data_IF_692449261868
#
_entry.id   IF_692449261868
#
_cell.length_a   1.000
_cell.length_b   1.000
_cell.length_c   1.000
_cell.angle_alpha   90.00
_cell.angle_beta   90.00
_cell.angle_gamma   90.00
#
_symmetry.space_group_name_H-M   'P 1'
#
loop_
_entity.id
_entity.type
_entity.pdbx_description
1 polymer ?
#
# COMPACT_ATOMS: atom_id res chain seq x y z
N UNK A 1 33.70 69.55 -6.31
CA UNK A 1 32.92 68.87 -5.93
C UNK A 1 32.02 68.06 -6.50
N UNK A 2 32.52 66.89 -5.90
CA UNK A 2 32.09 65.75 -6.26
C UNK A 2 31.05 64.34 -5.77
N UNK A 3 29.86 64.36 -6.02
CA UNK A 3 29.02 63.86 -5.19
C UNK A 3 29.11 62.91 -5.72
N UNK A 4 29.44 61.67 -4.75
CA UNK A 4 29.91 59.97 -5.68
C UNK A 4 28.14 59.21 -4.76
N UNK A 5 27.58 59.38 -6.01
CA UNK A 5 26.12 58.07 -5.14
C UNK A 5 26.71 57.29 -5.79
N UNK A 6 26.57 56.57 -4.92
CA UNK A 6 27.57 55.16 -4.65
C UNK A 6 26.05 54.69 -4.98
N UNK A 7 25.40 54.17 -6.12
CA UNK A 7 24.16 53.10 -6.66
C UNK A 7 24.48 51.99 -5.80
N UNK A 8 23.89 51.95 -4.97
CA UNK A 8 23.35 50.45 -3.63
C UNK A 8 22.65 49.70 -4.95
N UNK A 9 23.47 49.00 -5.13
CA UNK A 9 22.49 47.76 -5.86
C UNK A 9 22.24 46.98 -5.06
N UNK A 10 21.06 47.18 -4.49
CA UNK A 10 20.16 46.09 -4.16
C UNK A 10 20.40 45.14 -4.80
N UNK A 11 21.29 43.63 -4.99
CA UNK A 11 21.10 42.66 -5.31
C UNK A 11 19.98 42.09 -5.21
N UNK A 12 18.69 42.37 -4.92
CA UNK A 12 17.51 41.21 -4.14
C UNK A 12 17.64 40.06 -4.93
N UNK A 13 18.14 39.44 -4.21
CA UNK A 13 18.29 37.81 -4.58
C UNK A 13 16.80 37.28 -4.48
N UNK A 14 16.19 37.36 -5.34
CA UNK A 14 15.16 36.40 -4.90
C UNK A 14 15.85 35.13 -5.29
N UNK A 15 16.18 34.44 -4.20
CA UNK A 15 15.74 32.99 -4.31
C UNK A 15 14.61 32.71 -4.65
N UNK A 16 14.05 32.31 -5.85
CA UNK A 16 13.33 31.51 -6.21
C UNK A 16 13.15 30.40 -5.30
N UNK A 17 12.50 30.41 -4.36
CA UNK A 17 12.39 29.27 -3.74
C UNK A 17 11.26 28.48 -4.49
N UNK A 18 12.03 27.50 -5.56
CA UNK A 18 11.27 26.67 -6.45
C UNK A 18 11.26 25.36 -4.99
N UNK A 19 10.36 25.32 -4.38
CA UNK A 19 9.85 24.49 -4.08
C UNK A 19 9.14 23.85 -5.03
N UNK A 20 10.34 22.90 -5.72
CA UNK A 20 9.53 22.30 -6.57
C UNK A 20 9.09 21.01 -5.51
N UNK A 21 7.67 20.98 -6.03
CA UNK A 21 6.45 20.37 -5.04
C UNK A 21 6.89 18.94 -5.89
N UNK A 22 8.07 18.38 -5.11
CA UNK A 22 8.12 16.84 -5.08
C UNK A 22 7.02 16.29 -4.17
N UNK A 23 6.13 16.55 -4.82
CA UNK A 23 4.83 16.22 -4.25
C UNK A 23 3.99 14.89 -5.10
N UNK A 24 4.90 15.52 -6.03
CA UNK A 24 4.06 13.93 -6.85
C UNK A 24 4.04 12.90 -6.67
N UNK A 25 4.98 12.64 -5.70
CA UNK A 25 5.09 10.77 -4.52
C UNK A 25 3.99 10.74 -4.03
N UNK A 26 3.04 11.61 -3.62
CA UNK A 26 1.67 11.52 -2.96
C UNK A 26 0.78 10.78 -3.69
N UNK A 27 0.79 10.27 -4.86
CA UNK A 27 0.03 9.61 -5.44
C UNK A 27 -0.13 7.84 -4.90
N UNK A 28 -1.16 7.92 -4.07
CA UNK A 28 -0.96 6.83 -3.42
C UNK A 28 -0.98 5.69 -4.47
N UNK A 29 0.39 4.49 -4.02
CA UNK A 29 0.72 3.63 -5.33
C UNK A 29 -0.82 3.09 -5.61
N UNK A 30 -1.39 3.03 -6.70
CA UNK A 30 -2.49 3.42 -7.51
C UNK A 30 -2.46 1.64 -7.20
N UNK A 31 -3.66 1.44 -6.51
CA UNK A 31 -4.45 0.30 -6.05
C UNK A 31 -3.25 -0.50 -5.37
N UNK A 32 -3.00 0.47 -4.09
CA UNK A 32 -2.42 -0.36 -3.16
C UNK A 32 -3.52 -0.61 -1.70
N UNK A 33 -3.55 -1.76 -1.06
CA UNK A 33 -5.01 -1.82 -0.43
C UNK A 33 -3.97 -2.70 1.19
N UNK A 34 -4.28 -2.53 2.10
CA UNK A 34 -4.22 -2.62 3.23
C UNK A 34 -5.31 -3.68 4.08
N UNK A 35 -4.70 -5.27 4.29
CA UNK A 35 -5.61 -6.54 4.96
C UNK A 35 -4.58 -5.92 6.39
N UNK A 36 -5.18 -5.68 7.47
CA UNK A 36 -4.76 -6.21 8.63
C UNK A 36 -5.02 -7.55 9.65
N UNK A 37 -3.98 -8.02 9.95
CA UNK A 37 -4.46 -9.36 10.64
C UNK A 37 -4.56 -9.25 12.00
N UNK A 38 -5.23 -9.46 12.65
CA UNK A 38 -5.88 -8.99 14.10
C UNK A 38 -7.05 -10.19 14.82
N UNK A 39 -6.81 -10.21 15.92
CA UNK A 39 -7.93 -11.20 17.03
C UNK A 39 -7.72 -12.31 16.07
N UNK A 40 -7.45 -12.98 15.41
CA UNK A 40 -7.86 -14.24 14.32
C UNK A 40 -8.89 -13.85 13.64
N UNK A 41 -8.39 -12.48 12.94
CA UNK A 41 -9.32 -12.45 11.55
C UNK A 41 -8.58 -11.40 10.28
N UNK A 42 -9.01 -11.31 9.52
CA UNK A 42 -8.60 -10.81 8.20
C UNK A 42 -9.46 -9.46 8.31
N UNK A 43 -9.20 -8.22 8.17
CA UNK A 43 -9.65 -7.09 8.20
C UNK A 43 -9.01 -6.20 6.91
N UNK A 44 -10.05 -5.62 6.16
CA UNK A 44 -11.73 -6.43 6.15
C UNK A 44 -11.19 -7.62 5.88
N UNK A 45 -12.50 -8.43 6.02
CA UNK A 45 -12.69 -9.65 5.64
C UNK A 45 -12.96 -9.84 4.00
N UNK A 46 -13.51 -8.74 3.93
CA UNK A 46 -13.78 -9.11 2.18
C UNK A 46 -12.91 -8.00 1.56
N UNK A 47 -12.25 -7.60 0.53
CA UNK A 47 -11.48 -6.43 -0.16
C UNK A 47 -12.43 -6.43 -1.30
N UNK A 48 -12.81 -5.77 -1.85
CA UNK A 48 -12.95 -5.51 -3.49
C UNK A 48 -12.10 -4.72 -4.13
N UNK A 49 -11.39 -5.40 -5.19
CA UNK A 49 -10.14 -4.10 -5.62
C UNK A 49 -9.75 -3.96 -7.54
N UNK A 50 -9.95 -3.34 -7.87
CA UNK A 50 -9.45 -3.66 -9.45
C UNK A 50 -8.37 -4.39 -9.75
N UNK A 51 -8.31 -5.14 -10.67
CA UNK A 51 -6.96 -5.71 -11.16
C UNK A 51 -6.12 -4.80 -11.47
N UNK A 52 -4.77 -5.83 -10.96
CA UNK A 52 -3.58 -4.41 -11.02
C UNK A 52 -3.14 -4.37 -9.35
N UNK A 53 -3.99 -4.36 -8.64
CA UNK A 53 -4.18 -4.26 -7.25
C UNK A 53 -3.34 -5.34 -6.67
N UNK A 54 -1.95 -4.32 -5.79
CA UNK A 54 -1.47 -5.24 -4.74
C UNK A 54 -2.36 -5.27 -3.53
N UNK A 55 -2.12 -6.48 -3.02
CA UNK A 55 -2.65 -6.64 -1.09
C UNK A 55 -1.58 -6.95 -0.75
N UNK A 56 -1.66 -6.14 0.78
CA UNK A 56 -0.55 -6.48 1.55
C UNK A 56 -1.05 -6.87 3.19
N UNK A 57 -0.55 -7.61 3.36
CA UNK A 57 -1.29 -8.58 4.57
C UNK A 57 -0.16 -8.07 5.78
N UNK A 58 -0.26 -7.44 6.64
CA UNK A 58 0.17 -7.78 8.24
C UNK A 58 -0.17 -8.00 9.04
N UNK A 59 0.09 -8.91 9.91
CA UNK A 59 0.36 -9.51 11.16
C UNK A 59 0.49 -8.93 12.11
N UNK A 60 -0.95 -8.33 12.99
CA UNK A 60 -0.92 -7.19 13.87
C UNK A 60 -1.02 -8.37 15.24
N UNK A 61 -1.54 -9.73 15.39
CA UNK A 61 -1.69 -10.49 16.49
C UNK A 61 -0.23 -10.84 17.30
N UNK A 62 0.14 -11.16 18.53
CA UNK A 62 0.94 -12.10 19.17
C UNK A 62 1.12 -13.06 18.75
N UNK A 63 0.29 -14.01 17.64
CA UNK A 63 0.83 -15.45 17.39
C UNK A 63 0.91 -15.38 16.07
N UNK A 64 1.71 -16.13 15.49
CA UNK A 64 1.31 -16.41 13.77
C UNK A 64 0.64 -16.92 13.15
N UNK A 65 0.46 -16.07 11.86
CA UNK A 65 -0.35 -16.60 10.62
C UNK A 65 0.10 -16.87 9.52
N UNK A 66 -1.35 -17.42 8.60
CA UNK A 66 -0.69 -17.06 7.67
C UNK A 66 -1.50 -17.11 6.27
N UNK A 67 -1.44 -16.63 4.76
CA UNK A 67 -2.43 -16.27 3.76
C UNK A 67 -1.80 -17.27 3.35
N UNK A 68 -3.38 -18.27 2.89
CA UNK A 68 -2.96 -19.55 1.73
C UNK A 68 -4.49 -19.69 1.07
N UNK A 69 -4.47 -19.16 -0.18
CA UNK A 69 -5.30 -19.91 -1.12
C UNK A 69 -6.29 -20.67 -1.08
N UNK A 70 -7.24 -20.64 -0.98
CA UNK A 70 -8.65 -21.93 -0.63
C UNK A 70 -8.46 -22.96 -1.61
N UNK A 71 -7.92 -22.38 -3.39
CA UNK A 71 -8.08 -23.09 -4.46
C UNK A 71 -6.98 -23.03 -5.05
N UNK A 72 -6.38 -22.37 -4.61
CA UNK A 72 -4.90 -22.32 -5.37
C UNK A 72 -4.58 -21.10 -6.43
N UNK A 73 -5.23 -20.25 -6.62
CA UNK A 73 -6.08 -19.04 -7.03
C UNK A 73 -4.63 -18.14 -7.38
N UNK A 74 -4.04 -18.16 -5.69
CA UNK A 74 -2.84 -17.38 -6.07
C UNK A 74 -1.66 -17.75 -4.85
N UNK A 75 -0.65 -17.39 -4.82
CA UNK A 75 0.59 -17.55 -4.36
C UNK A 75 0.15 -17.13 -2.87
N UNK A 76 0.22 -18.22 -1.99
CA UNK A 76 0.35 -18.06 -0.47
C UNK A 76 1.20 -17.67 0.10
N UNK A 77 1.45 -17.14 1.63
CA UNK A 77 2.47 -16.65 2.23
C UNK A 77 3.27 -17.84 3.06
N UNK A 78 4.40 -17.82 3.53
CA UNK A 78 5.12 -18.43 4.84
C UNK A 78 4.35 -18.21 5.96
N UNK A 79 4.82 -18.43 7.18
CA UNK A 79 4.71 -17.59 8.23
C UNK A 79 4.75 -16.61 8.67
N UNK A 80 3.95 -15.94 9.08
CA UNK A 80 4.48 -14.25 9.76
C UNK A 80 3.89 -14.13 10.63
N UNK A 81 5.08 -14.20 11.61
CA UNK A 81 4.88 -13.63 12.49
C UNK A 81 4.92 -11.95 13.20
N UNK A 82 4.72 -11.69 14.46
CA UNK A 82 3.87 -10.03 14.60
C UNK A 82 4.97 -9.20 13.73
N UNK A 83 4.08 -8.54 13.01
CA UNK A 83 4.75 -7.10 12.28
C UNK A 83 5.07 -7.96 10.99
N UNK A 84 4.99 -8.78 10.41
CA UNK A 84 5.22 -9.48 9.30
C UNK A 84 4.23 -8.98 8.64
N UNK A 85 4.62 -8.86 7.08
CA UNK A 85 4.03 -8.50 6.02
C UNK A 85 3.81 -9.46 4.89
N UNK A 86 3.56 -9.69 3.91
CA UNK A 86 2.82 -10.28 2.70
C UNK A 86 2.35 -9.51 1.76
N UNK A 87 3.22 -9.56 0.90
CA UNK A 87 1.95 -8.68 -0.61
C UNK A 87 2.21 -9.56 -2.02
N UNK A 88 0.71 -9.23 -2.43
CA UNK A 88 0.47 -9.56 -3.70
C UNK A 88 -0.56 -9.29 -4.65
N UNK A 89 0.10 -9.44 -5.91
CA UNK A 89 -0.08 -8.35 -6.65
C UNK A 89 -1.42 -8.87 -7.45
N UNK A 90 -2.78 -9.05 -7.71
CA UNK A 90 -4.13 -9.54 -8.63
C UNK A 90 -4.21 -8.84 -9.64
N UNK A 91 -3.38 -9.63 -10.75
CA UNK A 91 -3.86 -8.89 -11.92
C UNK A 91 -4.86 -9.55 -12.91
N UNK A 92 -5.54 -10.75 -12.04
CA UNK A 92 -7.08 -10.93 -12.74
C UNK A 92 -8.13 -11.09 -12.24
N UNK A 93 -9.26 -10.49 -12.84
CA UNK A 93 -10.77 -10.59 -12.14
C UNK A 93 -11.25 -12.13 -11.95
N UNK A 94 -11.84 -12.19 -10.68
CA UNK A 94 -11.96 -13.37 -10.19
C UNK A 94 -12.39 -13.19 -8.32
N UNK A 95 -12.80 -14.56 -7.79
CA UNK A 95 -13.11 -14.16 -6.71
C UNK A 95 -11.79 -15.39 -5.98
N UNK A 96 -11.47 -14.30 -4.71
CA UNK A 96 -9.68 -15.27 -4.48
C UNK A 96 -10.73 -15.74 -2.52
N UNK A 97 -10.67 -16.66 -2.62
CA UNK A 97 -10.92 -17.25 -1.09
C UNK A 97 -9.50 -17.46 -0.47
N UNK A 98 -9.30 -17.56 1.05
CA UNK A 98 -7.99 -17.37 1.24
C UNK A 98 -8.70 -17.84 2.84
N UNK A 99 -7.41 -18.34 3.67
CA UNK A 99 -7.96 -18.67 4.98
C UNK A 99 -5.78 -18.78 5.32
N UNK A 100 -6.00 -18.82 6.85
CA UNK A 100 -4.51 -19.46 7.71
C UNK A 100 -4.65 -20.78 7.92
N UNK A 101 -3.41 -21.08 7.44
CA UNK A 101 -3.58 -22.14 7.68
C UNK A 101 -3.55 -22.76 9.26
N UNK A 102 -2.91 -22.22 10.20
CA UNK A 102 -2.75 -22.85 11.06
C UNK A 102 -3.91 -22.40 12.44
N UNK A 103 -4.95 -21.91 11.68
CA UNK A 103 -6.43 -21.46 12.13
C UNK A 103 -7.69 -21.66 11.29
N UNK A 104 -7.44 -22.84 10.59
CA UNK A 104 -9.03 -22.54 9.41
C UNK A 104 -9.80 -21.70 9.59
N UNK A 105 -10.54 -21.79 10.83
CA UNK A 105 -11.53 -20.75 10.44
C UNK A 105 -11.78 -19.38 10.31
N UNK A 106 -10.58 -19.11 10.52
CA UNK A 106 -9.90 -17.29 9.80
C UNK A 106 -10.10 -17.81 7.80
N UNK A 107 -11.26 -17.17 7.15
CA UNK A 107 -12.01 -17.48 6.30
C UNK A 107 -11.41 -15.50 6.29
N UNK A 108 -11.29 -15.46 4.37
CA UNK A 108 -11.53 -14.27 3.94
C UNK A 108 -11.54 -14.07 2.37
N UNK A 109 -12.12 -13.15 1.62
CA UNK A 109 -11.87 -13.05 0.10
C UNK A 109 -11.55 -11.75 0.03
N UNK A 110 -10.66 -11.55 -1.26
CA UNK A 110 -10.93 -10.54 -2.36
C UNK A 110 -11.10 -10.84 -3.38
N UNK A 111 -12.15 -9.83 -3.91
CA UNK A 111 -12.80 -9.94 -5.04
C UNK A 111 -12.42 -9.00 -6.20
N UNK A 112 -11.36 -9.14 -7.19
CA UNK A 112 -11.31 -8.68 -8.42
C UNK A 112 -11.71 -8.32 -9.31
N UNK A 113 -12.37 -6.70 -9.61
CA UNK A 113 -12.93 -6.49 -10.35
C UNK A 113 -12.20 -6.29 -12.23
N UNK A 114 -12.80 -6.09 -12.64
CA UNK A 114 -12.01 -5.57 -14.09
C UNK A 114 -11.37 -3.92 -13.82
N UNK A 115 -10.02 -4.13 -14.54
CA UNK A 115 -9.36 -2.84 -14.56
C UNK A 115 -10.51 -1.65 -15.22
N UNK A 116 -10.89 -0.73 -14.30
CA UNK A 116 -11.68 0.45 -14.76
C UNK A 116 -10.91 1.32 -15.86
N UNK A 117 -11.47 1.11 -16.73
CA UNK A 117 -10.79 1.70 -18.25
C UNK A 117 -10.87 3.30 -18.04
#
# INVERSE_FOLDING_TARGET
>A
MRLLIGTLFVVVCTAGFFMSSVLADNTPAANAVQINIFNYKFDPETATVPAGTTVTWTNKDEIPHTVASSDKGFKGSSGLDTGDSYSYTFDKPGTYKYYCTLHPFMTATIVVTAKGG
#
